data_IF_448500644973
#
_entry.id   IF_448500644973
#
_cell.length_a   1.000
_cell.length_b   1.000
_cell.length_c   1.000
_cell.angle_alpha   90.00
_cell.angle_beta   90.00
_cell.angle_gamma   90.00
#
_symmetry.space_group_name_H-M   'P 1'
#
loop_
_entity.id
_entity.type
_entity.pdbx_description
1 polymer ?
#
# COMPACT_ATOMS: atom_id res chain seq x y z
N UNK A 1 23.95 -27.97 -15.36
CA UNK A 1 22.25 -27.13 -15.98
C UNK A 1 22.18 -27.65 -17.51
N UNK A 2 21.18 -28.25 -17.73
CA UNK A 2 20.85 -28.34 -18.80
C UNK A 2 20.17 -27.09 -19.58
N UNK A 3 20.66 -26.80 -20.77
CA UNK A 3 20.32 -25.40 -21.70
C UNK A 3 19.17 -26.00 -22.74
N UNK A 4 17.73 -25.32 -22.29
CA UNK A 4 16.65 -25.16 -22.88
C UNK A 4 17.02 -24.59 -23.94
N UNK A 5 16.92 -25.61 -25.56
CA UNK A 5 16.76 -25.20 -26.54
C UNK A 5 15.98 -23.87 -26.96
N UNK A 6 16.69 -23.20 -28.29
CA UNK A 6 16.33 -22.08 -28.85
C UNK A 6 14.87 -21.86 -29.31
N UNK A 7 14.15 -23.34 -30.10
CA UNK A 7 13.53 -23.27 -30.51
C UNK A 7 12.57 -23.46 -29.96
N UNK A 8 12.65 -24.32 -28.48
CA UNK A 8 11.61 -24.57 -27.49
C UNK A 8 10.91 -22.29 -26.26
N UNK A 9 12.61 -21.96 -26.70
CA UNK A 9 12.23 -20.74 -26.10
C UNK A 9 11.48 -19.78 -27.34
N UNK A 10 11.74 -19.91 -28.40
CA UNK A 10 10.59 -19.09 -29.02
C UNK A 10 9.70 -19.42 -28.99
N UNK A 11 8.98 -20.72 -28.72
CA UNK A 11 7.54 -21.24 -28.79
C UNK A 11 7.15 -20.12 -27.38
N UNK A 12 7.69 -19.21 -26.30
CA UNK A 12 7.10 -18.21 -25.04
C UNK A 12 6.83 -17.48 -25.86
N UNK A 13 5.19 -17.53 -25.61
CA UNK A 13 4.09 -15.94 -25.76
C UNK A 13 4.35 -14.86 -24.99
N UNK A 14 4.89 -15.30 -23.42
CA UNK A 14 4.34 -14.20 -22.84
C UNK A 14 5.42 -14.60 -21.36
N UNK A 15 6.05 -13.83 -21.18
CA UNK A 15 7.16 -13.83 -19.63
C UNK A 15 6.16 -12.38 -18.95
N UNK A 16 6.43 -12.65 -17.50
CA UNK A 16 6.03 -12.07 -16.21
C UNK A 16 7.52 -11.61 -15.73
N UNK A 17 7.57 -10.28 -15.57
CA UNK A 17 9.12 -9.67 -15.00
C UNK A 17 8.76 -9.33 -13.72
N UNK A 18 9.61 -9.30 -12.76
CA UNK A 18 9.81 -8.84 -11.33
C UNK A 18 10.25 -7.27 -12.26
N UNK A 19 10.60 -6.08 -11.38
CA UNK A 19 10.85 -4.82 -11.76
C UNK A 19 12.61 -4.72 -11.32
N UNK A 20 13.09 -6.03 -11.42
CA UNK A 20 14.17 -5.65 -11.48
C UNK A 20 15.53 -4.77 -12.66
N UNK A 21 15.69 -3.98 -12.80
CA UNK A 21 16.72 -3.89 -13.89
C UNK A 21 17.08 -4.28 -15.06
N UNK A 22 17.48 -5.89 -13.90
CA UNK A 22 18.63 -6.77 -15.21
C UNK A 22 17.84 -7.81 -15.16
N UNK A 23 16.45 -8.06 -15.35
CA UNK A 23 15.47 -9.01 -15.69
C UNK A 23 15.01 -8.49 -17.32
N UNK A 24 14.68 -7.49 -17.44
CA UNK A 24 14.47 -6.99 -18.60
C UNK A 24 15.41 -7.06 -19.86
N UNK A 25 17.03 -7.64 -19.38
CA UNK A 25 18.10 -8.14 -20.33
C UNK A 25 17.94 -9.59 -20.46
N UNK A 26 17.48 -9.92 -19.32
CA UNK A 26 17.78 -11.72 -18.77
C UNK A 26 17.01 -11.77 -20.21
N UNK A 27 15.32 -11.58 -19.88
CA UNK A 27 14.24 -11.60 -20.91
C UNK A 27 14.23 -11.42 -22.51
N UNK A 28 14.96 -10.64 -22.78
CA UNK A 28 15.48 -10.43 -23.95
C UNK A 28 16.22 -10.93 -24.90
N UNK A 29 17.17 -11.63 -23.81
CA UNK A 29 18.23 -12.57 -24.08
C UNK A 29 17.69 -14.37 -24.66
N UNK A 30 17.14 -14.49 -23.42
CA UNK A 30 16.62 -15.98 -23.67
C UNK A 30 15.10 -16.09 -24.00
N UNK A 31 14.24 -15.29 -24.26
CA UNK A 31 13.50 -15.23 -24.65
C UNK A 31 12.45 -14.26 -25.92
N UNK A 32 13.39 -14.17 -26.99
CA UNK A 32 13.37 -12.65 -27.31
C UNK A 32 12.12 -12.49 -28.81
N UNK A 33 10.94 -13.53 -28.69
CA UNK A 33 9.42 -13.39 -29.27
C UNK A 33 8.55 -13.45 -28.03
N UNK A 34 8.76 -13.45 -26.54
CA UNK A 34 8.09 -13.58 -25.89
C UNK A 34 7.35 -11.88 -25.36
N UNK A 35 6.05 -11.77 -25.36
CA UNK A 35 5.84 -10.24 -24.86
C UNK A 35 6.07 -10.27 -23.24
N UNK A 36 6.97 -9.47 -23.15
CA UNK A 36 7.24 -8.70 -21.53
C UNK A 36 6.55 -7.67 -20.62
N UNK A 37 5.52 -8.80 -19.90
CA UNK A 37 4.43 -8.12 -18.85
C UNK A 37 5.25 -8.00 -17.90
N UNK A 38 4.90 -7.04 -17.00
CA UNK A 38 5.42 -6.21 -15.73
C UNK A 38 4.65 -7.30 -14.67
N UNK A 39 4.94 -7.97 -13.63
CA UNK A 39 4.07 -9.03 -12.52
C UNK A 39 3.63 -8.37 -11.56
N UNK A 40 1.98 -8.71 -11.73
CA UNK A 40 1.43 -8.39 -10.76
C UNK A 40 0.98 -8.13 -9.68
N UNK A 41 2.00 -9.32 -9.12
CA UNK A 41 1.63 -9.21 -7.61
C UNK A 41 2.65 -7.74 -7.22
N UNK A 42 4.19 -7.71 -8.00
CA UNK A 42 5.06 -6.39 -7.52
C UNK A 42 4.60 -5.39 -7.39
N UNK A 43 3.61 -4.78 -9.19
CA UNK A 43 2.05 -3.68 -8.89
C UNK A 43 1.59 -3.94 -7.51
N UNK A 44 0.89 -4.55 -7.22
CA UNK A 44 0.26 -4.19 -6.25
C UNK A 44 0.72 -4.13 -5.04
N UNK A 45 1.59 -4.67 -4.50
CA UNK A 45 2.80 -4.60 -3.88
C UNK A 45 3.04 -3.20 -3.85
N UNK A 46 3.43 -2.44 -4.48
CA UNK A 46 3.79 -0.57 -4.60
C UNK A 46 2.82 -0.10 -4.48
N UNK A 47 1.67 -0.35 -4.89
CA UNK A 47 0.42 0.27 -4.72
C UNK A 47 -0.27 0.36 -3.42
N UNK A 48 0.08 -0.95 -3.18
CA UNK A 48 0.04 -0.91 -1.43
C UNK A 48 0.31 -0.30 -0.74
N UNK A 49 1.88 -0.18 -0.47
CA UNK A 49 2.68 0.18 0.06
C UNK A 49 2.67 1.92 0.16
N UNK A 50 2.97 2.37 -1.58
CA UNK A 50 2.35 3.93 -1.31
C UNK A 50 0.84 4.31 -0.91
N UNK A 51 0.11 3.65 -0.68
CA UNK A 51 -1.32 3.96 -0.02
C UNK A 51 -0.65 3.85 1.61
N UNK A 52 -0.34 3.19 1.93
CA UNK A 52 0.34 3.11 3.62
C UNK A 52 1.30 4.22 3.91
N UNK A 53 1.89 4.79 2.94
CA UNK A 53 2.62 6.03 3.34
C UNK A 53 2.04 7.18 3.40
N UNK A 54 1.01 7.03 2.37
CA UNK A 54 -0.35 8.41 2.40
C UNK A 54 -0.52 8.28 4.02
N UNK A 55 -1.05 7.27 4.25
CA UNK A 55 -2.06 7.09 5.59
C UNK A 55 -1.07 7.12 7.16
N UNK A 56 -0.05 7.42 6.61
CA UNK A 56 0.75 7.43 7.90
C UNK A 56 1.80 8.54 7.95
N UNK A 57 1.55 9.38 6.97
CA UNK A 57 1.99 11.11 6.52
C UNK A 57 0.46 11.78 7.34
N UNK A 58 -0.79 11.11 6.99
CA UNK A 58 -1.77 12.25 7.07
C UNK A 58 -1.76 11.69 8.96
N UNK A 59 -1.51 10.09 9.55
CA UNK A 59 -1.23 9.78 10.81
C UNK A 59 -0.69 11.13 11.59
N UNK A 60 0.66 11.27 11.10
CA UNK A 60 1.77 12.39 11.66
C UNK A 60 1.02 13.15 11.81
N UNK A 61 0.70 13.98 11.20
CA UNK A 61 0.00 15.25 10.70
C UNK A 61 -0.99 15.83 11.63
N UNK A 62 -2.07 14.21 12.28
CA UNK A 62 -3.13 14.38 13.38
C UNK A 62 -2.71 14.46 14.61
N UNK A 63 -1.29 13.54 14.74
CA UNK A 63 -0.76 13.81 16.13
C UNK A 63 0.02 15.16 16.28
N UNK A 64 0.44 15.65 15.43
CA UNK A 64 1.10 17.03 15.55
C UNK A 64 -0.27 18.02 15.69
N UNK A 65 -1.28 17.91 15.39
CA UNK A 65 -2.24 19.14 15.57
C UNK A 65 -2.53 18.76 16.71
N UNK A 66 -2.97 17.43 17.35
CA UNK A 66 -3.56 16.90 18.78
C UNK A 66 -2.67 17.65 19.59
N UNK A 67 -0.93 17.27 19.11
CA UNK A 67 -0.16 17.76 20.36
C UNK A 67 0.00 19.59 20.49
N UNK A 68 -0.51 20.20 19.31
CA UNK A 68 -0.27 21.59 19.35
C UNK A 68 -1.71 22.11 20.10
N UNK A 69 -3.01 21.04 20.19
CA UNK A 69 -3.92 21.59 20.24
C UNK A 69 -4.14 20.98 22.18
N UNK A 70 -3.36 20.44 22.72
CA UNK A 70 -3.09 20.08 23.63
C UNK A 70 -2.04 20.64 24.44
N UNK A 71 -0.81 21.45 23.83
CA UNK A 71 0.04 22.23 24.35
C UNK A 71 -0.81 23.79 24.59
N UNK A 72 -2.04 23.95 23.84
CA UNK A 72 -2.73 25.53 24.15
C UNK A 72 -3.47 25.31 25.24
N UNK A 73 -4.05 23.98 25.39
CA UNK A 73 -5.08 23.61 26.72
C UNK A 73 -4.54 23.69 27.53
N UNK A 74 -2.91 23.20 27.96
CA UNK A 74 -1.91 23.21 28.91
C UNK A 74 -1.77 24.85 29.25
N UNK A 75 -1.53 25.76 28.40
CA UNK A 75 -1.52 27.20 28.44
C UNK A 75 -2.58 28.00 28.78
N UNK A 76 -3.64 27.57 28.59
CA UNK A 76 -4.98 28.10 29.27
C UNK A 76 -5.69 27.37 30.28
N UNK A 77 -4.94 26.40 30.56
CA UNK A 77 -5.25 25.77 31.89
C UNK A 77 -6.80 24.99 32.06
N UNK A 78 -7.19 24.57 30.07
CA UNK A 78 -8.14 23.78 29.92
C UNK A 78 -7.73 22.49 30.04
N UNK A 79 -8.88 21.21 30.37
CA UNK A 79 -8.36 20.08 29.86
C UNK A 79 -8.69 19.79 28.29
N UNK A 80 -8.06 19.34 27.53
CA UNK A 80 -7.92 18.83 25.65
C UNK A 80 -8.87 17.55 26.08
N UNK A 81 -9.96 17.77 25.31
CA UNK A 81 -10.45 16.72 25.09
C UNK A 81 -10.56 16.05 23.27
N UNK A 82 -9.93 14.77 23.03
CA UNK A 82 -10.02 14.67 21.48
C UNK A 82 -11.16 14.12 20.78
N UNK A 83 -11.34 15.05 19.32
CA UNK A 83 -12.57 14.14 18.89
C UNK A 83 -13.08 13.39 18.54
N UNK A 84 -14.06 12.40 18.84
CA UNK A 84 -14.41 11.36 18.48
C UNK A 84 -15.43 11.06 17.43
N UNK A 85 -15.55 10.07 16.46
CA UNK A 85 -16.09 9.86 15.18
C UNK A 85 -17.18 9.13 15.39
N UNK A 86 -17.93 8.92 14.76
CA UNK A 86 -19.17 8.02 14.51
C UNK A 86 -19.18 6.55 15.41
N UNK A 87 -17.81 6.02 15.11
CA UNK A 87 -17.63 4.87 14.85
C UNK A 87 -16.66 4.70 16.61
N UNK A 88 -16.61 5.86 17.43
CA UNK A 88 -15.89 5.72 18.34
C UNK A 88 -14.40 5.42 18.61
N UNK A 89 -13.75 6.14 17.51
CA UNK A 89 -12.62 6.32 17.28
C UNK A 89 -12.07 7.40 17.17
N UNK A 90 -11.07 8.07 18.00
CA UNK A 90 -10.27 9.28 17.58
C UNK A 90 -9.91 9.24 16.30
N UNK A 91 -9.38 10.35 15.76
CA UNK A 91 -8.56 10.21 14.22
C UNK A 91 -7.76 9.55 14.43
N UNK A 92 -6.85 9.34 15.14
CA UNK A 92 -5.32 9.17 14.85
C UNK A 92 -5.43 7.47 14.90
N UNK A 93 -6.77 6.83 15.85
CA UNK A 93 -6.82 5.82 16.10
C UNK A 93 -7.63 5.00 14.51
N UNK A 94 -8.31 6.08 14.08
CA UNK A 94 -9.11 5.48 12.76
C UNK A 94 -7.58 5.19 11.50
N UNK A 95 -7.23 6.21 12.07
CA UNK A 95 -5.87 6.43 10.78
C UNK A 95 -5.12 4.96 11.33
N UNK A 96 -4.56 4.86 11.97
CA UNK A 96 -3.99 3.56 12.64
C UNK A 96 -4.95 2.11 12.32
N UNK A 97 -5.91 2.03 12.31
CA UNK A 97 -6.96 0.76 12.30
C UNK A 97 -7.74 0.87 10.76
N UNK A 98 -7.24 1.74 10.01
CA UNK A 98 -6.90 1.56 8.65
C UNK A 98 -6.38 1.03 7.61
N UNK A 99 -5.49 0.48 8.40
CA UNK A 99 -4.26 -0.10 7.85
C UNK A 99 -4.27 -1.12 6.75
N UNK A 100 -5.17 -2.20 6.94
CA UNK A 100 -5.23 -3.59 6.25
C UNK A 100 -6.38 -3.32 4.90
N UNK A 101 -7.54 -2.45 5.23
CA UNK A 101 -8.60 -2.62 4.51
C UNK A 101 -8.85 -1.43 3.10
N UNK A 102 -7.98 -0.32 3.02
CA UNK A 102 -8.32 0.34 2.26
C UNK A 102 -7.82 0.20 0.75
N UNK A 103 -7.13 -1.10 0.43
CA UNK A 103 -6.86 -1.24 -0.55
C UNK A 103 -7.66 -2.98 -0.83
N UNK A 104 -8.13 -3.19 -0.08
CA UNK A 104 -9.44 -4.82 -0.51
C UNK A 104 -11.01 -4.19 -0.89
N UNK A 105 -11.18 -5.13 -1.18
CA UNK A 105 -12.68 -4.36 -2.84
C UNK A 105 -13.28 -4.05 -0.69
N UNK A 106 -14.60 -3.33 -1.17
CA UNK A 106 -15.58 -2.99 -0.07
C UNK A 106 -16.51 -4.59 0.07
N UNK A 107 -16.42 -5.70 -0.78
CA UNK A 107 -17.38 -6.66 -0.23
C UNK A 107 -16.56 -7.81 0.57
N UNK A 108 -15.04 -7.25 1.16
CA UNK A 108 -14.21 -8.25 1.74
C UNK A 108 -14.04 -7.15 2.85
N UNK A 109 -14.79 -6.40 3.11
CA UNK A 109 -14.36 -5.12 4.54
C UNK A 109 -15.60 -6.03 5.63
N UNK A 110 -14.96 -6.00 6.70
CA UNK A 110 -15.88 -6.35 8.29
C UNK A 110 -16.75 -5.24 8.38
N UNK A 111 -17.58 -5.20 8.72
CA UNK A 111 -18.83 -4.40 9.71
C UNK A 111 -17.92 -3.09 9.91
N UNK A 112 -17.16 -3.77 11.21
CA UNK A 112 -16.48 -2.64 11.70
C UNK A 112 -15.17 -1.91 10.37
N UNK A 113 -14.81 -2.34 9.06
CA UNK A 113 -14.19 -1.81 8.62
C UNK A 113 -15.12 -1.08 7.74
N UNK A 114 -16.50 -1.26 7.36
CA UNK A 114 -17.36 -0.51 6.60
C UNK A 114 -17.62 0.64 7.74
N UNK A 115 -18.03 0.37 9.02
CA UNK A 115 -18.13 1.87 9.30
C UNK A 115 -17.01 2.93 9.59
N UNK A 116 -15.51 2.59 9.30
CA UNK A 116 -14.12 2.97 9.53
C UNK A 116 -14.39 3.81 7.92
N UNK A 117 -15.13 3.46 6.80
CA UNK A 117 -14.27 3.87 5.74
C UNK A 117 -15.50 5.05 5.43
#
# INVERSE_FOLDING_TARGET
>A
IEKIPLQQRNLVKEITLDMAGNMGLIAKKCFANATRVTDRFHIQKLATEALQEIRIKYRWEVIDQENDAIEKAKKSKVNFESKILSNGDTLKQLLARSRYFLYKTKSKWTQNQTERA
#
